data_IF_903848285779
#
_entry.id   IF_903848285779
#
_cell.length_a   1.000
_cell.length_b   1.000
_cell.length_c   1.000
_cell.angle_alpha   90.00
_cell.angle_beta   90.00
_cell.angle_gamma   90.00
#
_symmetry.space_group_name_H-M   'P 1'
#
loop_
_entity.id
_entity.type
_entity.pdbx_description
1 polymer ?
#
# COMPACT_ATOMS: atom_id res chain seq x y z
N UNK A 1 3.44 -3.28 14.12
CA UNK A 1 2.19 -2.37 14.13
C UNK A 1 0.80 -3.15 12.84
N UNK A 2 -0.28 -3.04 13.30
CA UNK A 2 -1.04 -3.92 12.27
C UNK A 2 -2.02 -2.89 12.13
N UNK A 3 -2.72 -2.93 10.89
CA UNK A 3 -3.48 -2.45 10.21
C UNK A 3 -4.80 -3.14 10.34
N UNK A 4 -5.88 -2.27 10.14
CA UNK A 4 -7.58 -3.19 10.04
C UNK A 4 -7.76 -3.62 8.92
N UNK A 5 -6.95 -2.83 8.01
CA UNK A 5 -6.91 -3.03 6.45
C UNK A 5 -5.63 -4.05 6.03
N UNK A 6 -4.78 -4.87 6.94
CA UNK A 6 -3.47 -5.46 6.94
C UNK A 6 -3.90 -6.77 5.58
N UNK A 7 -3.15 -6.61 4.89
CA UNK A 7 -2.91 -7.33 3.50
C UNK A 7 -2.72 -9.20 3.76
N UNK A 8 -3.49 -10.03 3.31
CA UNK A 8 -2.51 -11.07 3.56
C UNK A 8 -3.38 -11.48 1.97
N UNK A 9 -2.01 -12.56 1.27
CA UNK A 9 -2.08 -12.71 0.41
C UNK A 9 -1.72 -14.14 -0.24
N UNK A 10 -2.61 -15.05 -0.77
CA UNK A 10 -1.95 -16.55 -1.19
C UNK A 10 -0.69 -16.33 -2.54
N UNK A 11 0.40 -16.88 -2.07
CA UNK A 11 1.05 -17.10 -3.83
C UNK A 11 0.58 -17.49 -4.51
N UNK A 12 0.94 -16.80 -6.12
CA UNK A 12 0.35 -17.58 -6.86
C UNK A 12 1.20 -18.91 -7.88
N UNK A 13 2.36 -18.75 -6.83
CA UNK A 13 3.13 -20.28 -7.42
C UNK A 13 3.40 -21.32 -6.00
N UNK A 14 2.87 -20.64 -5.07
CA UNK A 14 2.92 -21.96 -3.89
C UNK A 14 1.09 -21.94 -3.37
N UNK A 15 0.68 -22.53 -3.57
CA UNK A 15 -0.69 -22.58 -2.63
C UNK A 15 -0.30 -22.69 -0.73
N UNK A 16 0.69 -23.08 -0.52
CA UNK A 16 0.95 -23.45 1.17
C UNK A 16 1.34 -22.19 1.10
N UNK A 17 1.85 -21.47 0.40
CA UNK A 17 2.31 -20.18 0.61
C UNK A 17 1.47 -18.83 1.31
N UNK A 18 1.24 -18.18 2.10
CA UNK A 18 0.90 -16.96 2.50
C UNK A 18 2.35 -15.83 2.57
N UNK A 19 1.65 -14.81 2.83
CA UNK A 19 2.19 -13.76 2.98
C UNK A 19 0.96 -12.68 3.81
N UNK A 20 1.26 -11.91 5.07
CA UNK A 20 0.99 -11.18 5.69
C UNK A 20 1.73 -10.02 6.03
N UNK A 21 1.05 -8.86 6.08
CA UNK A 21 1.77 -7.38 6.13
C UNK A 21 1.09 -6.37 7.39
N UNK A 22 2.03 -6.17 8.28
CA UNK A 22 2.27 -5.06 9.36
C UNK A 22 3.01 -4.55 8.64
N UNK A 23 3.94 -3.27 9.84
CA UNK A 23 5.12 -2.56 9.16
C UNK A 23 6.21 -3.55 8.58
N UNK A 24 5.92 -4.97 9.06
CA UNK A 24 7.22 -5.98 8.23
C UNK A 24 6.09 -6.47 7.55
N UNK A 25 6.85 -7.70 6.66
CA UNK A 25 6.08 -8.51 5.75
C UNK A 25 6.56 -10.07 6.35
N UNK A 26 5.57 -11.16 6.16
CA UNK A 26 5.38 -12.14 6.91
C UNK A 26 5.49 -13.20 6.24
N UNK A 27 5.77 -14.22 5.60
CA UNK A 27 5.82 -15.57 4.94
C UNK A 27 5.41 -16.81 5.93
N UNK A 28 4.43 -17.69 5.62
CA UNK A 28 4.27 -18.61 5.90
C UNK A 28 4.77 -19.60 4.61
N UNK A 29 5.13 -20.64 5.00
CA UNK A 29 4.97 -21.68 3.88
C UNK A 29 4.29 -23.18 3.89
N UNK A 30 3.57 -23.02 4.94
CA UNK A 30 2.60 -24.05 5.69
C UNK A 30 1.25 -23.63 5.79
N UNK A 31 0.56 -22.60 5.28
CA UNK A 31 -0.74 -22.15 5.37
C UNK A 31 -1.14 -21.72 6.46
N UNK A 32 0.15 -20.84 7.04
CA UNK A 32 -0.24 -20.27 8.48
C UNK A 32 0.12 -20.84 9.61
N UNK A 33 0.51 -21.94 9.72
CA UNK A 33 1.27 -22.85 11.20
C UNK A 33 2.21 -22.04 11.29
N UNK A 34 2.83 -21.52 10.69
CA UNK A 34 4.16 -21.00 11.23
C UNK A 34 4.97 -19.59 10.20
N UNK A 35 4.96 -18.50 10.80
CA UNK A 35 5.36 -17.55 10.38
C UNK A 35 6.99 -16.83 10.55
N UNK A 36 7.52 -16.44 8.88
CA UNK A 36 8.64 -16.02 9.49
C UNK A 36 8.85 -14.26 8.78
N UNK A 37 9.72 -13.81 9.48
CA UNK A 37 9.64 -12.31 8.91
C UNK A 37 10.25 -12.48 8.09
N UNK A 38 10.49 -11.33 6.72
CA UNK A 38 11.01 -11.49 5.25
C UNK A 38 11.40 -9.97 5.01
N UNK A 39 11.34 -8.73 5.73
CA UNK A 39 11.51 -7.73 5.89
C UNK A 39 12.09 -7.12 6.87
N UNK A 40 12.74 -6.02 6.33
CA UNK A 40 12.78 -4.54 7.41
C UNK A 40 11.64 -4.43 7.40
N UNK A 41 11.73 -2.99 8.15
CA UNK A 41 10.81 -2.22 8.45
C UNK A 41 10.31 -1.06 7.06
N UNK A 42 9.23 -1.48 6.41
CA UNK A 42 9.08 -0.98 5.13
C UNK A 42 8.59 0.30 5.21
N UNK A 43 7.81 0.69 5.75
CA UNK A 43 7.50 1.99 6.17
C UNK A 43 8.36 3.67 6.48
N UNK A 44 8.12 4.39 7.07
CA UNK A 44 8.89 5.66 6.82
C UNK A 44 9.47 5.60 8.45
N UNK A 45 8.61 4.54 9.08
CA UNK A 45 8.92 4.40 10.57
C UNK A 45 9.30 5.94 11.58
N UNK A 46 7.90 6.74 11.20
CA UNK A 46 7.97 7.94 12.02
C UNK A 46 7.51 7.96 13.21
N UNK A 47 8.33 8.48 14.10
CA UNK A 47 7.62 8.61 15.53
C UNK A 47 6.34 9.54 16.04
N UNK A 48 5.82 8.14 16.04
CA UNK A 48 4.47 9.50 16.08
C UNK A 48 3.80 10.13 17.22
N UNK A 49 4.72 10.56 18.47
CA UNK A 49 4.75 11.25 19.69
C UNK A 49 5.71 12.10 19.05
N UNK A 50 6.38 12.47 17.78
CA UNK A 50 6.60 13.56 17.05
C UNK A 50 5.37 14.48 16.46
N UNK A 51 4.66 13.43 16.04
CA UNK A 51 3.07 13.90 14.90
C UNK A 51 2.81 15.13 15.67
N UNK A 52 2.00 15.99 15.09
CA UNK A 52 1.31 17.08 15.23
C UNK A 52 0.15 16.51 15.13
N UNK A 53 -0.92 15.91 16.06
CA UNK A 53 -2.64 16.10 15.66
C UNK A 53 -3.17 17.06 16.14
N UNK A 54 -4.04 17.77 15.08
CA UNK A 54 -4.82 19.05 15.24
C UNK A 54 -3.90 20.17 15.84
N UNK A 55 -2.72 20.43 14.68
CA UNK A 55 -2.12 21.52 15.17
C UNK A 55 -0.92 21.45 16.28
N UNK A 56 -1.30 20.31 17.44
CA UNK A 56 -0.39 20.40 18.80
C UNK A 56 0.38 18.33 19.05
N UNK A 57 1.39 18.71 19.36
CA UNK A 57 2.35 17.35 19.80
C UNK A 57 1.87 16.81 21.09
N UNK A 58 0.90 15.83 21.01
CA UNK A 58 0.60 15.50 22.43
C UNK A 58 1.33 14.73 23.55
N UNK A 59 1.55 14.47 24.36
CA UNK A 59 2.25 13.60 25.51
C UNK A 59 1.87 12.47 24.89
N UNK A 60 2.97 11.24 25.64
CA UNK A 60 2.57 10.15 25.02
C UNK A 60 1.71 9.38 26.38
N UNK A 61 1.49 10.02 27.21
CA UNK A 61 -0.06 9.79 28.12
C UNK A 61 -0.91 10.14 28.13
N UNK A 62 -1.41 11.39 27.10
CA UNK A 62 -2.50 11.57 26.33
C UNK A 62 -3.60 10.59 26.10
N UNK A 63 -4.45 10.70 26.81
CA UNK A 63 -5.95 9.52 26.95
C UNK A 63 -5.94 9.16 25.18
N UNK A 64 -6.10 7.55 25.48
CA UNK A 64 -6.49 7.40 23.83
C UNK A 64 -5.36 7.65 22.90
N UNK A 65 -4.58 8.16 23.23
CA UNK A 65 -3.06 8.27 22.25
C UNK A 65 -2.46 7.29 21.42
N UNK A 66 -3.17 5.48 21.87
CA UNK A 66 -1.66 4.73 21.41
C UNK A 66 -3.08 3.82 21.11
N UNK A 67 -3.83 3.64 21.86
CA UNK A 67 -5.29 2.72 21.80
C UNK A 67 -6.38 2.49 20.56
N UNK A 68 -6.74 3.36 20.14
CA UNK A 68 -7.79 3.46 19.01
C UNK A 68 -7.26 3.99 17.84
N UNK A 69 -6.34 4.56 17.57
CA UNK A 69 -5.94 5.62 16.60
C UNK A 69 -5.11 4.55 15.49
N UNK A 70 -5.69 4.85 14.08
CA UNK A 70 -5.27 3.99 12.95
C UNK A 70 -3.37 3.80 13.14
N UNK A 71 -2.86 2.91 13.56
CA UNK A 71 -1.70 3.11 13.07
C UNK A 71 -0.52 3.54 12.04
N UNK A 72 -0.32 4.41 12.01
CA UNK A 72 0.52 5.20 10.74
C UNK A 72 2.09 4.24 10.75
N UNK A 73 2.53 4.62 9.47
CA UNK A 73 3.18 3.49 9.02
C UNK A 73 3.11 1.87 9.02
N UNK A 74 1.87 1.04 8.14
CA UNK A 74 1.95 -0.12 7.68
C UNK A 74 1.69 -0.18 6.89
N UNK A 75 2.21 -1.75 6.41
CA UNK A 75 1.04 -2.35 4.36
C UNK A 75 -0.19 -2.13 4.76
N UNK A 76 -0.32 -1.78 3.97
CA UNK A 76 -1.96 -2.16 3.35
C UNK A 76 -2.32 -2.55 2.47
N UNK A 77 -1.32 -2.41 1.19
CA UNK A 77 -1.20 -3.36 -0.16
C UNK A 77 -0.57 -4.00 -0.23
N UNK A 78 -0.63 -5.45 -0.57
CA UNK A 78 0.75 -6.59 -1.04
C UNK A 78 0.47 -6.61 -2.80
N UNK A 79 1.04 -7.43 -3.31
CA UNK A 79 0.77 -7.95 -4.52
C UNK A 79 2.53 -9.44 -4.88
N UNK A 80 2.37 -10.08 -5.45
CA UNK A 80 2.93 -10.98 -6.07
C UNK A 80 3.18 -10.70 -7.04
N UNK A 81 4.17 -10.96 -8.02
CA UNK A 81 3.64 -11.31 -9.40
C UNK A 81 3.23 -12.39 -10.00
N UNK A 82 2.29 -12.82 -10.45
CA UNK A 82 2.01 -13.84 -11.33
C UNK A 82 3.26 -14.52 -12.01
N UNK A 83 3.75 -13.63 -12.65
CA UNK A 83 4.88 -13.92 -13.78
C UNK A 83 6.44 -14.11 -13.28
N UNK A 84 6.52 -13.92 -12.01
CA UNK A 84 7.51 -13.92 -11.39
C UNK A 84 8.04 -14.29 -10.02
N UNK A 85 7.82 -15.30 -9.57
CA UNK A 85 7.86 -15.93 -8.28
C UNK A 85 9.07 -15.00 -7.18
N UNK A 86 8.88 -14.32 -6.28
CA UNK A 86 9.50 -13.79 -5.11
C UNK A 86 9.47 -12.16 -5.58
N UNK A 87 9.03 -11.43 -6.64
CA UNK A 87 8.85 -10.58 -7.42
C UNK A 87 7.30 -9.34 -6.44
N UNK A 88 7.66 -9.11 -5.18
CA UNK A 88 6.86 -8.50 -4.15
C UNK A 88 6.35 -7.22 -4.24
N UNK A 89 5.31 -6.68 -4.30
CA UNK A 89 5.22 -5.23 -4.52
C UNK A 89 4.35 -4.88 -3.06
N UNK A 90 4.68 -3.80 -2.16
CA UNK A 90 3.67 -3.33 -0.92
C UNK A 90 3.70 -2.00 -1.27
N UNK A 91 2.42 -1.76 -0.52
CA UNK A 91 1.85 -0.10 -0.63
C UNK A 91 1.80 0.02 0.89
N UNK A 92 2.51 1.21 1.47
CA UNK A 92 1.96 2.20 3.04
C UNK A 92 0.90 3.20 3.07
N UNK A 93 0.22 3.07 4.31
CA UNK A 93 -0.40 3.91 4.50
C UNK A 93 0.30 5.14 5.02
N UNK A 94 1.83 5.33 4.66
CA UNK A 94 2.50 6.60 4.57
C UNK A 94 3.14 6.79 3.77
N UNK A 95 2.41 6.43 2.23
CA UNK A 95 2.56 7.05 0.74
C UNK A 95 4.05 5.93 0.39
N UNK A 96 4.49 5.35 1.23
CA UNK A 96 5.72 4.39 -0.28
C UNK A 96 5.09 3.02 -0.57
N UNK A 97 5.91 3.06 -1.71
CA UNK A 97 5.92 1.80 -2.80
C UNK A 97 7.30 1.13 -2.45
N UNK A 98 7.36 0.07 -1.71
CA UNK A 98 8.63 -0.90 -1.80
C UNK A 98 8.53 -2.21 -2.88
N UNK A 99 9.61 -2.73 -3.58
CA UNK A 99 9.30 -3.21 -4.26
C UNK A 99 10.82 -3.95 -3.89
N UNK A 100 10.30 -5.65 -3.77
CA UNK A 100 11.46 -6.78 -3.78
C UNK A 100 11.29 -7.61 -5.11
N UNK A 101 11.86 -8.14 -5.85
CA UNK A 101 12.97 -8.90 -6.63
C UNK A 101 13.37 -10.12 -6.41
N UNK A 102 14.14 -10.45 -5.41
CA UNK A 102 14.59 -11.73 -4.42
C UNK A 102 13.87 -11.90 -3.54
N UNK A 103 12.76 -12.47 -3.10
CA UNK A 103 11.52 -12.34 -2.27
C UNK A 103 11.63 -12.10 -0.72
N UNK A 104 11.72 -11.08 -0.98
CA UNK A 104 12.09 -10.40 0.51
C UNK A 104 13.44 -9.92 0.74
N UNK A 105 14.72 -10.25 0.19
CA UNK A 105 15.62 -9.71 0.86
C UNK A 105 15.78 -8.81 0.85
N UNK A 106 15.86 -7.56 -0.18
CA UNK A 106 16.06 -6.79 -0.75
C UNK A 106 15.11 -6.00 -1.13
N UNK A 107 15.09 -4.41 -0.92
CA UNK A 107 13.75 -3.23 -0.82
C UNK A 107 14.21 -1.88 -1.64
N UNK A 108 13.71 -2.11 -2.84
CA UNK A 108 13.62 -0.56 -3.61
C UNK A 108 12.49 0.01 -2.74
N UNK A 109 13.08 1.72 -2.85
CA UNK A 109 11.73 2.21 -1.95
C UNK A 109 11.51 3.51 -3.36
N UNK A 110 10.48 3.77 -3.21
CA UNK A 110 9.49 4.70 -4.14
C UNK A 110 8.47 5.53 -3.36
N UNK A 111 8.78 6.88 -2.99
CA UNK A 111 8.49 7.97 -2.54
C UNK A 111 7.58 9.32 -2.91
N UNK A 112 8.63 9.44 -4.35
CA UNK A 112 7.76 10.50 -5.01
C UNK A 112 7.13 9.96 -6.46
N UNK A 113 5.93 10.46 -6.72
CA UNK A 113 4.96 10.12 -7.84
C UNK A 113 4.52 11.14 -8.69
N UNK A 114 4.33 11.45 -9.56
CA UNK A 114 3.70 12.25 -10.43
C UNK A 114 2.31 12.99 -10.23
N UNK A 115 2.18 13.73 -10.03
CA UNK A 115 0.91 14.38 -9.56
C UNK A 115 0.30 13.73 -8.20
N UNK A 116 1.20 12.84 -7.34
CA UNK A 116 0.11 12.49 -5.92
C UNK A 116 1.29 13.10 -5.36
N UNK A 117 0.39 13.71 -3.96
CA UNK A 117 0.65 14.10 -2.70
C UNK A 117 2.04 13.01 -2.09
N UNK A 118 2.95 14.19 -1.32
CA UNK A 118 4.16 12.96 -0.04
C UNK A 118 3.04 12.44 0.47
N UNK A 119 2.89 11.36 0.90
CA UNK A 119 2.24 10.63 1.94
C UNK A 119 0.91 10.24 1.94
N UNK A 120 0.11 9.98 0.14
CA UNK A 120 -0.77 9.72 -0.06
C UNK A 120 -1.11 8.22 0.51
N UNK A 121 -2.03 8.00 0.99
CA UNK A 121 -2.21 6.48 1.27
C UNK A 121 -2.71 5.35 0.03
N UNK A 122 -1.95 5.19 -0.03
CA UNK A 122 -1.44 3.66 -0.78
C UNK A 122 -2.58 2.83 -0.85
N UNK A 123 -3.70 3.06 -1.50
CA UNK A 123 -5.11 2.20 -1.67
C UNK A 123 -4.79 0.81 -2.65
N UNK A 124 -4.20 0.44 -3.19
CA UNK A 124 -3.63 -0.29 -4.16
C UNK A 124 -2.65 -1.09 -4.71
N UNK A 125 -1.74 -1.98 -4.90
CA UNK A 125 -0.64 -2.16 -5.97
C UNK A 125 -1.32 -3.53 -6.38
N UNK A 126 -0.78 -3.35 -7.81
CA UNK A 126 -1.25 -4.41 -8.62
C UNK A 126 0.34 -4.59 -9.87
N UNK A 127 0.78 -5.89 -9.88
CA UNK A 127 1.49 -6.25 -10.70
C UNK A 127 0.41 -6.96 -11.80
N UNK A 128 1.19 -6.37 -12.96
CA UNK A 128 0.83 -6.92 -14.65
C UNK A 128 0.89 -8.51 -14.56
N UNK A 129 -0.06 -9.07 -15.20
CA UNK A 129 -0.48 -10.22 -15.57
C UNK A 129 0.26 -10.83 -17.15
N UNK A 130 0.96 -9.45 -17.95
CA UNK A 130 1.64 -9.61 -19.04
C UNK A 130 2.74 -9.40 -19.11
N UNK A 131 3.17 -8.40 -18.15
CA UNK A 131 4.24 -7.96 -18.36
C UNK A 131 4.73 -7.57 -16.73
N UNK A 132 6.39 -8.20 -16.67
CA UNK A 132 7.24 -8.50 -15.35
C UNK A 132 7.23 -7.14 -14.35
N UNK A 133 7.36 -6.47 -15.50
CA UNK A 133 7.91 -4.82 -15.56
C UNK A 133 7.12 -3.84 -14.98
N UNK A 134 5.41 -4.41 -15.01
CA UNK A 134 4.59 -3.26 -15.23
C UNK A 134 3.95 -3.47 -13.77
N UNK A 135 3.75 -2.59 -12.91
CA UNK A 135 2.72 -2.05 -11.93
C UNK A 135 2.19 -0.92 -11.74
N UNK A 136 1.11 -1.21 -11.16
CA UNK A 136 -0.31 0.11 -11.01
C UNK A 136 -0.15 0.09 -9.44
N UNK A 137 -0.44 1.09 -9.31
CA UNK A 137 -0.63 1.83 -7.84
C UNK A 137 -1.74 2.70 -8.15
N UNK A 138 -2.45 2.49 -6.75
CA UNK A 138 -3.76 3.58 -6.48
C UNK A 138 -3.11 4.08 -5.54
N UNK A 139 -3.79 5.64 -4.58
CA UNK A 139 -3.53 6.42 -3.77
C UNK A 139 -4.67 6.97 -3.50
N UNK A 140 -5.10 7.38 -2.29
CA UNK A 140 -6.12 8.33 -1.72
C UNK A 140 -5.40 9.27 -1.03
N UNK A 141 -6.16 10.68 -0.80
CA UNK A 141 -5.64 11.78 0.23
C UNK A 141 -6.96 12.22 0.69
N UNK A 142 -7.60 11.50 0.82
CA UNK A 142 -9.18 11.65 1.68
C UNK A 142 -9.13 12.39 2.82
N UNK A 143 -8.36 11.75 3.54
CA UNK A 143 -7.84 12.74 5.01
C UNK A 143 -7.39 13.89 5.12
N UNK A 144 -7.08 14.84 4.26
CA UNK A 144 -6.78 15.67 4.28
C UNK A 144 -7.61 17.09 2.88
N UNK A 145 -9.31 16.37 2.73
CA UNK A 145 -10.19 16.67 1.59
C UNK A 145 -9.36 16.81 0.36
N UNK A 146 -8.78 15.99 -0.11
CA UNK A 146 -8.52 15.99 -1.39
C UNK A 146 -9.00 14.62 -2.05
N UNK A 147 -10.01 14.46 -2.94
CA UNK A 147 -10.44 13.62 -3.51
C UNK A 147 -10.58 12.95 -5.08
N UNK A 148 -9.51 13.40 -5.60
CA UNK A 148 -8.94 13.76 -6.71
C UNK A 148 -8.87 12.10 -6.81
N UNK A 149 -8.89 11.36 -8.02
CA UNK A 149 -8.40 10.46 -7.90
C UNK A 149 -6.87 10.29 -8.45
N UNK A 150 -5.47 9.13 -7.93
CA UNK A 150 -4.70 8.86 -8.06
C UNK A 150 -3.96 7.77 -8.41
N UNK A 151 -3.89 7.89 -9.92
CA UNK A 151 -3.24 6.21 -10.29
C UNK A 151 -1.79 6.46 -11.43
N UNK A 152 -1.00 5.44 -10.64
CA UNK A 152 0.10 5.65 -11.71
C UNK A 152 0.22 4.71 -12.23
N UNK A 153 1.46 3.79 -13.06
CA UNK A 153 2.07 2.77 -13.85
C UNK A 153 3.57 3.30 -14.11
N UNK A 154 4.21 2.56 -13.69
CA UNK A 154 4.86 1.94 -14.49
C UNK A 154 5.41 0.77 -15.42
N UNK A 155 6.21 1.01 -15.98
CA UNK A 155 6.54 -0.37 -17.24
C UNK A 155 7.71 -0.54 -17.18
N UNK A 156 8.70 -0.02 -16.44
CA UNK A 156 10.20 -0.47 -16.70
C UNK A 156 10.52 -1.43 -14.74
N UNK A 157 9.81 -1.28 -14.11
CA UNK A 157 10.13 -1.69 -13.07
C UNK A 157 9.96 -1.35 -11.31
N UNK A 158 9.74 0.27 -11.60
CA UNK A 158 9.69 1.20 -10.95
C UNK A 158 10.26 2.17 -11.20
N UNK A 159 11.53 2.28 -12.12
CA UNK A 159 12.70 3.25 -12.68
C UNK A 159 11.72 4.60 -12.88
N UNK A 160 10.88 4.35 -13.66
CA UNK A 160 9.98 5.94 -14.00
C UNK A 160 8.70 5.38 -14.01
N UNK A 161 8.22 6.21 -13.55
CA UNK A 161 6.46 6.17 -12.82
C UNK A 161 5.31 7.38 -13.87
N UNK A 162 4.78 7.72 -14.59
CA UNK A 162 3.75 7.96 -15.37
C UNK A 162 1.97 7.67 -14.41
N UNK A 163 1.25 9.08 -14.42
CA UNK A 163 -0.20 9.18 -14.09
C UNK A 163 -0.98 8.91 -14.55
N UNK A 164 -2.21 8.16 -15.01
CA UNK A 164 -2.82 7.32 -15.55
C UNK A 164 -4.16 7.86 -15.29
N UNK A 165 -4.25 8.72 -14.67
CA UNK A 165 -5.63 9.46 -13.58
C UNK A 165 -6.28 10.25 -14.91
N UNK A 166 -5.86 10.88 -15.53
CA UNK A 166 -6.57 11.11 -16.74
C UNK A 166 -8.14 12.25 -16.54
N UNK A 167 -9.20 11.40 -16.99
CA UNK A 167 -10.32 11.94 -16.65
C UNK A 167 -11.40 11.20 -15.83
N UNK A 168 -10.41 10.30 -14.96
CA UNK A 168 -11.25 9.70 -14.02
C UNK A 168 -11.86 10.53 -12.95
N UNK A 169 -13.19 11.05 -13.05
CA UNK A 169 -13.91 11.80 -12.35
C UNK A 169 -14.70 10.62 -11.14
N UNK A 170 -14.50 11.60 -9.86
CA UNK A 170 -14.87 10.96 -8.62
C UNK A 170 -16.66 10.80 -8.75
N UNK A 171 -17.28 12.09 -9.30
CA UNK A 171 -18.50 12.11 -9.86
C UNK A 171 -19.27 11.17 -10.25
N UNK A 172 -18.59 10.58 -11.21
CA UNK A 172 -19.79 9.51 -12.09
C UNK A 172 -19.01 8.33 -11.18
N UNK A 173 -20.05 8.00 -10.48
CA UNK A 173 -20.70 6.86 -10.34
C UNK A 173 -21.31 6.58 -11.12
N UNK A 174 -20.95 5.08 -12.10
CA UNK A 174 -22.15 4.46 -13.01
C UNK A 174 -23.54 4.74 -12.10
N UNK A 175 -24.11 5.56 -13.67
CA UNK A 175 -25.67 5.89 -12.84
C UNK A 175 -26.22 4.79 -12.64
N UNK A 176 -26.94 4.92 -11.75
CA UNK A 176 -27.74 3.86 -10.85
C UNK A 176 -28.35 3.42 -11.55
N UNK A 177 -29.57 2.49 -12.11
CA UNK A 177 -30.53 1.79 -12.46
C UNK A 177 -31.92 3.03 -12.23
N UNK A 178 -31.54 3.01 -11.01
CA UNK A 178 -32.60 4.37 -10.75
C UNK A 178 -32.38 5.66 -11.26
N UNK A 179 -31.33 5.84 -11.73
CA UNK A 179 -31.73 7.62 -12.27
C UNK A 179 -31.71 7.52 -13.73
N UNK A 180 -32.41 6.40 -14.13
CA UNK A 180 -33.33 6.41 -15.40
C UNK A 180 -34.56 6.93 -15.50
N UNK A 181 -35.55 7.14 -14.73
CA UNK A 181 -37.11 7.38 -14.55
C UNK A 181 -37.32 8.52 -14.02
N UNK A 182 -37.07 9.69 -14.72
CA UNK A 182 -37.78 10.80 -14.52
C UNK A 182 -38.16 11.38 -15.33
#
# INVERSE_FOLDING_TARGET
RWNWDAPLVISPHNSDRLYFAANFLFQSDDRGDTWKKISPDLTRNEDRNKMKVMGKVWSVDAIFKNVFTSPLGTIVALDESRLKNGFLVVGTDDGLVRISRDNGKSWEKHENFPGVPRKAYVTDVITSKHDVNTIYVSFNYHKYGDFKPYLIVTKDGGKTWKSISSNICLLYTSPSPRDGTS
#
